data_IF_449472633300
#
_entry.id   IF_449472633300
#
_cell.length_a   1.000
_cell.length_b   1.000
_cell.length_c   1.000
_cell.angle_alpha   90.00
_cell.angle_beta   90.00
_cell.angle_gamma   90.00
#
_symmetry.space_group_name_H-M   'P 1'
#
loop_
_entity.id
_entity.type
_entity.pdbx_description
1 polymer ?
#
# COMPACT_ATOMS: atom_id res chain seq x y z
N UNK A 1 -6.52 -9.07 -13.48
CA UNK A 1 -6.79 -7.23 -13.63
C UNK A 1 -6.12 -6.18 -14.44
N UNK A 2 -7.11 -5.41 -14.68
CA UNK A 2 -5.85 -4.44 -15.45
C UNK A 2 -4.62 -3.89 -14.44
N UNK A 3 -3.94 -3.69 -15.35
CA UNK A 3 -2.14 -3.37 -14.51
C UNK A 3 -2.42 -1.69 -14.10
N UNK A 4 -3.11 -0.76 -14.70
CA UNK A 4 -3.64 0.42 -13.99
C UNK A 4 -4.46 0.29 -13.06
N UNK A 5 -5.46 -0.57 -12.41
CA UNK A 5 -6.44 -1.27 -11.51
C UNK A 5 -5.39 -1.33 -9.91
N UNK A 6 -5.00 -2.36 -10.50
CA UNK A 6 -3.42 -2.74 -9.51
C UNK A 6 -2.82 -1.82 -8.64
N UNK A 7 -2.04 -0.55 -9.90
CA UNK A 7 -1.24 0.28 -9.51
C UNK A 7 -2.07 1.15 -8.54
N UNK A 8 -3.50 1.32 -8.95
CA UNK A 8 -4.04 2.81 -8.01
C UNK A 8 -4.61 1.86 -6.63
N UNK A 9 -4.40 0.92 -6.56
CA UNK A 9 -5.10 0.38 -5.23
C UNK A 9 -3.80 0.11 -4.64
N UNK A 10 -2.44 -0.12 -5.10
CA UNK A 10 -1.35 -0.18 -4.47
C UNK A 10 -0.91 1.21 -4.15
N UNK A 11 -1.05 2.53 -5.18
CA UNK A 11 -1.01 3.61 -4.48
C UNK A 11 -1.94 4.38 -3.53
N UNK A 12 -3.31 3.79 -3.39
CA UNK A 12 -4.11 4.56 -2.59
C UNK A 12 -3.58 3.91 -0.94
N UNK A 13 -3.51 2.18 -1.14
CA UNK A 13 -2.82 2.18 0.51
C UNK A 13 -1.85 2.34 0.83
N UNK A 14 -0.44 2.92 -0.28
CA UNK A 14 0.40 3.84 0.28
C UNK A 14 -0.04 4.81 0.99
N UNK A 15 -0.62 5.58 0.63
CA UNK A 15 -1.32 6.97 0.99
C UNK A 15 -1.91 7.08 2.01
N UNK A 16 -3.31 5.82 2.13
CA UNK A 16 -3.70 5.58 3.27
C UNK A 16 -2.83 5.46 4.57
N UNK A 17 -1.97 4.36 4.66
CA UNK A 17 -0.93 4.01 5.21
C UNK A 17 -0.31 5.28 6.06
N UNK A 18 0.13 5.80 4.87
CA UNK A 18 1.63 7.33 5.56
C UNK A 18 0.60 8.40 6.73
N UNK A 19 -0.64 8.72 5.63
CA UNK A 19 -1.62 9.94 6.26
C UNK A 19 -2.46 8.77 7.73
N UNK A 20 -2.58 7.69 7.75
CA UNK A 20 -3.28 7.45 9.04
C UNK A 20 -2.11 7.59 10.18
N UNK A 21 -0.91 7.30 9.63
CA UNK A 21 0.77 6.92 10.53
C UNK A 21 0.88 8.04 10.90
N UNK A 22 0.79 8.94 10.02
CA UNK A 22 1.00 10.31 10.50
C UNK A 22 -0.08 10.98 11.24
N UNK A 23 -1.41 11.07 11.60
CA UNK A 23 -2.24 11.16 12.03
C UNK A 23 -1.91 10.49 13.77
N UNK A 24 -1.17 9.38 13.39
CA UNK A 24 -1.34 8.61 14.99
C UNK A 24 -0.32 8.74 15.27
N UNK A 25 0.64 9.06 14.92
CA UNK A 25 2.11 9.86 15.60
C UNK A 25 2.31 11.14 16.29
N UNK A 26 1.55 11.59 15.55
CA UNK A 26 1.09 13.15 15.54
C UNK A 26 2.78 14.13 15.51
N UNK A 27 3.74 13.57 15.67
CA UNK A 27 4.96 14.37 15.15
C UNK A 27 4.89 14.15 13.66
N UNK A 28 5.70 15.39 13.14
CA UNK A 28 5.68 15.27 11.93
C UNK A 28 7.32 16.22 11.56
N UNK A 29 7.94 15.42 12.19
CA UNK A 29 9.56 15.53 11.94
C UNK A 29 9.91 15.07 10.50
N UNK A 30 11.17 15.29 9.87
CA UNK A 30 11.10 14.65 8.62
C UNK A 30 11.66 13.70 8.60
N UNK A 31 12.31 12.74 9.62
CA UNK A 31 12.95 12.05 9.91
C UNK A 31 11.64 10.43 10.06
N UNK A 32 10.41 10.65 10.87
CA UNK A 32 9.25 10.40 10.65
C UNK A 32 8.35 10.58 9.26
N UNK A 33 8.54 11.17 9.03
CA UNK A 33 7.81 11.62 7.67
C UNK A 33 8.70 9.99 6.87
N UNK A 34 9.59 10.47 6.43
CA UNK A 34 10.84 9.24 6.06
C UNK A 34 10.94 8.39 6.17
N UNK A 35 10.65 7.76 7.53
CA UNK A 35 10.08 6.10 7.95
C UNK A 35 8.94 5.83 7.06
N UNK A 36 7.93 6.50 8.11
CA UNK A 36 6.49 6.14 7.69
C UNK A 36 6.16 5.88 6.09
N UNK A 37 7.05 6.84 5.01
CA UNK A 37 6.57 6.67 3.57
C UNK A 37 7.40 5.32 3.27
N UNK A 38 8.48 4.65 3.78
CA UNK A 38 9.23 3.88 3.63
C UNK A 38 8.55 2.35 3.95
N UNK A 39 7.55 2.51 5.34
CA UNK A 39 7.14 1.51 5.58
C UNK A 39 5.87 1.24 4.85
N UNK A 40 5.07 2.57 4.45
CA UNK A 40 3.84 2.75 3.14
C UNK A 40 4.43 1.83 1.97
N UNK A 41 5.42 2.27 1.80
CA UNK A 41 6.04 1.89 0.38
C UNK A 41 6.19 0.33 0.58
N UNK A 42 6.73 0.07 1.57
CA UNK A 42 6.63 -1.71 1.84
C UNK A 42 5.31 -2.49 2.31
N UNK A 43 4.71 -2.03 2.70
CA UNK A 43 3.08 -2.20 3.10
C UNK A 43 2.41 -2.17 1.90
N UNK A 44 2.27 -0.93 1.17
CA UNK A 44 1.54 -1.03 -0.41
C UNK A 44 1.94 -2.20 -1.20
N UNK A 45 3.85 -2.21 -1.56
CA UNK A 45 3.98 -3.27 -2.14
C UNK A 45 3.64 -4.71 -1.75
N UNK A 46 3.79 -5.44 -0.53
CA UNK A 46 3.23 -6.60 -0.27
C UNK A 46 1.35 -6.56 -0.14
N UNK A 47 0.98 -5.54 -0.01
CA UNK A 47 -0.30 -5.39 -0.57
C UNK A 47 -0.54 -5.95 -1.90
N UNK A 48 0.01 -5.19 -2.48
CA UNK A 48 0.35 -5.07 -4.31
C UNK A 48 0.64 -6.73 -4.16
N UNK A 49 1.10 -7.71 -4.10
CA UNK A 49 1.65 -8.57 -4.23
C UNK A 49 0.53 -9.90 -3.70
N UNK A 50 -0.23 -9.18 -2.70
CA UNK A 50 -1.26 -10.49 -2.10
C UNK A 50 -2.40 -10.13 -3.00
N UNK A 51 -2.38 -8.99 -3.43
CA UNK A 51 -3.75 -8.65 -4.59
C UNK A 51 -3.76 -9.63 -5.96
N UNK A 52 -2.51 -9.50 -6.45
CA UNK A 52 -1.70 -10.15 -7.60
C UNK A 52 -2.19 -11.69 -7.01
N UNK A 53 -1.37 -12.14 -6.43
CA UNK A 53 -2.33 -13.83 -6.03
C UNK A 53 -3.30 -13.77 -6.07
N UNK A 54 -4.32 -13.46 -4.75
CA UNK A 54 -5.22 -13.29 -4.76
C UNK A 54 -6.43 -13.46 -6.20
N UNK A 55 -6.53 -12.82 -7.00
CA UNK A 55 -6.96 -12.58 -8.18
C UNK A 55 -6.68 -13.63 -9.06
N UNK A 56 -5.14 -14.08 -9.04
CA UNK A 56 -4.28 -15.14 -9.44
C UNK A 56 -5.40 -16.19 -9.48
N UNK A 57 -5.53 -16.77 -8.06
CA UNK A 57 -6.04 -17.76 -7.73
C UNK A 57 -7.96 -17.91 -7.72
N UNK A 58 -8.53 -16.81 -7.54
CA UNK A 58 -9.63 -16.36 -8.25
C UNK A 58 -9.89 -16.49 -9.64
N UNK A 59 -8.92 -16.71 -10.41
CA UNK A 59 -9.41 -16.79 -11.95
C UNK A 59 -9.07 -18.46 -12.16
N UNK A 60 -8.68 -19.27 -11.44
CA UNK A 60 -8.68 -20.53 -11.31
C UNK A 60 -10.22 -21.48 -11.05
N UNK A 61 -10.75 -20.97 -10.25
CA UNK A 61 -11.63 -21.36 -9.96
C UNK A 61 -12.95 -20.97 -10.65
N UNK A 62 -13.31 -20.41 -11.75
CA UNK A 62 -13.86 -20.19 -13.02
C UNK A 62 -13.43 -21.10 -14.01
#
# INVERSE_FOLDING_TARGET
>A
MNKKRLFIQVAAAIVLYVVISLILEKEYTQPVIIREILEGVVFGLLYGVFVYFREKFKNKKE
#
